data_IF_233912105005
#
_entry.id   IF_233912105005
#
_cell.length_a   1.000
_cell.length_b   1.000
_cell.length_c   1.000
_cell.angle_alpha   90.00
_cell.angle_beta   90.00
_cell.angle_gamma   90.00
#
_symmetry.space_group_name_H-M   'P 1'
#
loop_
_entity.id
_entity.type
_entity.pdbx_description
1 polymer ?
#
# COMPACT_ATOMS: atom_id res chain seq x y z
N UNK A 1 83.62 -20.27 32.65
CA UNK A 1 82.69 -20.24 32.23
C UNK A 1 81.77 -20.39 32.35
N UNK A 2 81.26 -19.08 32.76
CA UNK A 2 80.17 -18.31 33.17
C UNK A 2 79.83 -16.62 33.27
N UNK A 3 80.30 -16.22 32.34
CA UNK A 3 80.23 -14.98 32.15
C UNK A 3 79.43 -14.25 31.16
N UNK A 4 78.71 -14.59 30.74
CA UNK A 4 78.11 -14.37 28.70
C UNK A 4 76.35 -14.35 28.95
N UNK A 5 75.91 -14.57 30.15
CA UNK A 5 74.33 -14.38 30.26
C UNK A 5 73.77 -12.93 31.03
N UNK A 6 74.37 -11.98 30.95
CA UNK A 6 74.20 -11.16 32.38
C UNK A 6 73.47 -9.69 31.04
N UNK A 7 74.74 -9.74 29.80
CA UNK A 7 74.60 -8.43 28.90
C UNK A 7 72.70 -8.31 28.03
N UNK A 8 72.77 -9.38 27.66
CA UNK A 8 71.05 -9.41 26.64
C UNK A 8 70.26 -9.57 27.66
N UNK A 9 69.92 -9.38 28.75
CA UNK A 9 68.69 -9.44 29.69
C UNK A 9 68.67 -7.37 30.00
N UNK A 10 69.72 -6.75 30.00
CA UNK A 10 69.37 -5.14 29.94
C UNK A 10 68.92 -4.62 28.95
N UNK A 11 69.11 -5.44 27.39
CA UNK A 11 69.15 -4.99 26.23
C UNK A 11 67.27 -5.42 26.20
N UNK A 12 66.65 -5.97 26.50
CA UNK A 12 65.34 -6.85 26.23
C UNK A 12 64.80 -5.49 27.02
N UNK A 13 64.77 -4.81 28.28
CA UNK A 13 63.81 -4.18 29.17
C UNK A 13 64.15 -2.35 28.35
N UNK A 14 64.85 -2.50 27.29
CA UNK A 14 65.40 -0.68 26.46
C UNK A 14 64.06 -0.96 25.51
N UNK A 15 63.85 -1.80 24.60
CA UNK A 15 62.70 -2.24 23.63
C UNK A 15 61.22 -2.57 24.04
N UNK A 16 61.24 -2.71 25.03
CA UNK A 16 59.67 -2.80 25.59
C UNK A 16 58.60 -1.55 25.22
N UNK A 17 59.37 -0.73 26.33
CA UNK A 17 58.90 0.88 26.23
C UNK A 17 58.08 1.20 24.79
N UNK A 18 58.86 1.58 23.66
CA UNK A 18 58.57 1.67 22.57
C UNK A 18 57.58 0.78 21.77
N UNK A 19 57.18 -0.47 22.01
CA UNK A 19 56.45 -1.44 21.45
C UNK A 19 55.57 -0.96 22.16
N UNK A 20 55.18 -0.95 23.12
CA UNK A 20 53.99 -0.61 24.14
C UNK A 20 53.14 0.92 24.03
N UNK A 21 54.13 1.72 23.44
CA UNK A 21 53.72 3.08 23.09
C UNK A 21 52.97 3.01 21.30
N UNK A 22 53.84 2.03 20.66
CA UNK A 22 52.96 1.35 19.48
C UNK A 22 52.01 1.07 19.49
N UNK A 23 51.71 -0.11 20.11
CA UNK A 23 50.74 -1.05 20.57
C UNK A 23 49.31 0.09 20.64
N UNK A 24 49.49 0.81 21.79
CA UNK A 24 48.79 2.11 22.49
C UNK A 24 48.14 2.99 21.31
N UNK A 25 49.40 3.16 20.30
CA UNK A 25 49.27 4.58 19.07
C UNK A 25 47.84 3.38 18.49
N UNK A 26 48.47 2.12 18.03
CA UNK A 26 47.60 1.57 17.41
C UNK A 26 46.01 1.18 17.60
N UNK A 27 46.16 0.87 18.92
CA UNK A 27 44.52 0.70 20.03
C UNK A 27 43.95 1.97 19.94
N UNK A 28 44.58 3.07 20.14
CA UNK A 28 44.00 4.79 19.80
C UNK A 28 43.44 5.02 18.45
N UNK A 29 44.23 4.83 17.17
CA UNK A 29 43.82 4.95 16.07
C UNK A 29 42.37 3.71 15.71
N UNK A 30 42.72 2.90 16.41
CA UNK A 30 41.20 1.55 15.76
C UNK A 30 40.10 2.39 16.06
N UNK A 31 40.31 2.54 17.78
CA UNK A 31 39.06 3.29 18.68
C UNK A 31 38.36 4.63 18.37
N UNK A 32 39.51 5.65 17.73
CA UNK A 32 38.31 6.92 16.93
C UNK A 32 38.16 6.04 15.68
N UNK A 33 38.57 5.19 14.84
CA UNK A 33 37.76 4.47 13.55
C UNK A 33 36.72 3.56 14.00
N UNK A 34 36.83 3.04 15.13
CA UNK A 34 34.97 2.85 15.59
C UNK A 34 34.25 4.18 16.05
N UNK A 35 34.46 4.60 16.62
CA UNK A 35 33.76 5.83 16.93
C UNK A 35 32.97 6.62 16.12
N UNK A 36 33.88 7.04 14.99
CA UNK A 36 33.63 7.54 13.61
C UNK A 36 32.56 7.00 12.97
N UNK A 37 32.81 5.15 12.97
CA UNK A 37 31.95 4.60 12.21
C UNK A 37 30.75 4.25 12.69
N UNK A 38 30.52 4.50 14.17
CA UNK A 38 29.24 4.49 15.00
C UNK A 38 28.51 5.54 14.61
N UNK A 39 29.10 6.86 14.88
CA UNK A 39 28.48 8.13 13.98
C UNK A 39 28.00 7.91 12.64
N UNK A 40 28.53 7.55 11.52
CA UNK A 40 27.95 7.58 10.70
C UNK A 40 26.71 6.26 10.36
N UNK A 41 26.95 5.14 11.35
CA UNK A 41 25.35 4.34 11.20
C UNK A 41 24.46 4.81 12.25
N UNK A 42 24.83 5.64 13.23
CA UNK A 42 23.58 6.71 13.83
C UNK A 42 23.17 7.26 12.78
N UNK A 43 23.59 8.00 12.14
CA UNK A 43 23.31 8.70 11.03
C UNK A 43 22.03 8.29 9.95
N UNK A 44 22.79 7.31 9.62
CA UNK A 44 21.99 6.12 8.63
C UNK A 44 20.75 6.05 9.12
N UNK A 45 20.74 5.33 10.20
CA UNK A 45 19.55 4.58 11.10
C UNK A 45 18.15 5.50 11.40
N UNK A 46 18.95 6.61 11.65
CA UNK A 46 17.87 7.71 12.24
C UNK A 46 17.18 8.37 10.37
N UNK A 47 17.80 8.50 9.41
CA UNK A 47 17.33 8.79 8.11
C UNK A 47 16.66 7.83 7.70
N UNK A 48 17.30 6.14 8.06
CA UNK A 48 16.30 5.32 7.97
C UNK A 48 14.87 5.38 8.37
N UNK A 49 15.05 5.58 9.61
CA UNK A 49 13.34 5.43 10.63
C UNK A 49 12.66 6.69 9.99
N UNK A 50 13.46 8.05 9.60
CA UNK A 50 12.44 9.08 9.21
C UNK A 50 11.78 8.91 7.75
N UNK A 51 12.46 7.92 6.84
CA UNK A 51 11.93 7.19 5.90
C UNK A 51 10.63 6.39 5.83
N UNK A 52 10.95 5.71 6.87
CA UNK A 52 9.92 4.90 7.02
C UNK A 52 8.81 5.53 7.74
N UNK A 53 8.98 6.37 8.57
CA UNK A 53 7.80 7.15 9.12
C UNK A 53 7.01 8.39 8.56
N UNK A 54 7.89 8.47 6.98
CA UNK A 54 7.22 9.55 6.05
C UNK A 54 6.47 8.50 5.39
N UNK A 55 7.31 7.14 5.00
CA UNK A 55 5.79 6.25 4.70
C UNK A 55 4.86 5.92 5.00
N UNK A 56 4.66 6.06 5.97
CA UNK A 56 3.45 5.87 6.90
C UNK A 56 3.00 6.73 6.92
N UNK A 57 3.27 7.65 7.04
CA UNK A 57 2.16 9.48 6.57
C UNK A 57 1.43 9.03 5.39
N UNK A 58 2.76 8.66 4.07
CA UNK A 58 1.78 8.50 3.18
C UNK A 58 0.78 7.67 2.99
N UNK A 59 0.73 6.62 3.97
CA UNK A 59 0.13 5.40 3.66
C UNK A 59 -1.69 6.36 4.65
N UNK A 60 -1.21 6.59 6.04
CA UNK A 60 -2.48 7.42 6.31
C UNK A 60 -3.11 8.26 5.50
N UNK A 61 -2.65 8.67 4.84
CA UNK A 61 -3.29 9.88 3.51
C UNK A 61 -3.87 9.10 2.74
N UNK A 62 -3.67 7.89 2.07
CA UNK A 62 -4.66 7.04 1.80
C UNK A 62 -5.16 6.36 2.08
N UNK A 63 -5.38 6.38 3.63
CA UNK A 63 -6.12 5.60 4.13
C UNK A 63 -7.83 6.46 3.95
N UNK A 64 -7.34 7.92 4.88
CA UNK A 64 -8.00 8.96 4.54
C UNK A 64 -9.07 9.28 2.98
N UNK A 65 -7.88 9.58 2.30
CA UNK A 65 -8.77 9.12 0.63
C UNK A 65 -9.62 8.47 0.64
N UNK A 66 -9.32 6.83 0.93
CA UNK A 66 -10.44 5.95 0.52
C UNK A 66 -11.34 6.11 1.34
N UNK A 67 -11.56 6.81 2.62
CA UNK A 67 -12.73 6.59 3.36
C UNK A 67 -13.52 8.07 2.30
N UNK A 68 -12.66 9.32 1.90
CA UNK A 68 -13.47 10.94 1.18
C UNK A 68 -13.96 10.07 -0.03
N UNK A 69 -12.99 8.96 -0.63
CA UNK A 69 -13.82 8.62 -2.34
C UNK A 69 -15.12 7.51 -1.69
N UNK A 70 -15.34 6.74 -0.54
CA UNK A 70 -16.36 6.29 -0.32
C UNK A 70 -17.81 7.18 0.32
N UNK A 71 -17.26 8.64 0.24
CA UNK A 71 -18.32 9.91 0.84
C UNK A 71 -19.15 10.70 -0.74
N UNK A 72 -17.59 10.19 -1.89
CA UNK A 72 -17.85 10.73 -3.04
C UNK A 72 -17.29 12.04 -2.80
N UNK A 73 -15.99 12.47 -2.60
CA UNK A 73 -15.14 12.99 -2.16
C UNK A 73 -14.15 13.01 -2.90
N UNK A 74 -13.73 13.28 -4.20
CA UNK A 74 -12.70 13.29 -4.91
C UNK A 74 -11.79 14.34 -5.03
N UNK A 75 -12.00 15.11 -4.22
CA UNK A 75 -10.79 16.16 -4.26
C UNK A 75 -9.05 16.26 -3.41
N UNK A 76 -8.05 16.74 -3.48
CA UNK A 76 -7.76 16.84 -2.97
C UNK A 76 -7.20 16.81 -1.84
N UNK A 77 -6.16 16.13 -0.60
CA UNK A 77 -6.20 16.37 0.55
C UNK A 77 -4.83 17.02 1.06
N UNK A 78 -5.08 18.48 1.05
CA UNK A 78 -4.26 19.42 1.36
C UNK A 78 -3.00 18.88 2.61
N UNK A 79 -2.35 19.67 2.69
CA UNK A 79 -1.33 19.30 3.69
C UNK A 79 -1.88 19.26 5.06
N UNK A 80 -1.85 18.12 5.46
CA UNK A 80 -2.23 17.98 6.43
C UNK A 80 -1.66 17.03 8.02
N UNK A 81 -1.21 17.64 9.47
CA UNK A 81 -0.43 17.39 9.82
C UNK A 81 -0.97 16.50 10.82
N UNK A 82 0.11 14.82 10.81
CA UNK A 82 -0.27 13.95 11.59
C UNK A 82 0.98 13.37 12.52
N UNK A 83 1.10 13.46 13.97
CA UNK A 83 2.19 13.41 15.00
C UNK A 83 3.05 14.44 14.82
N UNK A 84 4.78 13.91 14.11
CA UNK A 84 5.56 14.61 14.11
C UNK A 84 5.92 15.48 12.43
N UNK A 85 4.82 14.80 11.30
CA UNK A 85 4.64 14.93 10.31
C UNK A 85 3.45 15.53 9.77
N UNK A 86 3.70 15.75 7.83
CA UNK A 86 2.88 16.22 7.40
C UNK A 86 2.24 14.90 6.43
N UNK A 87 1.62 14.88 5.81
CA UNK A 87 0.78 14.41 4.60
C UNK A 87 -0.30 15.25 3.46
N UNK A 88 -0.35 14.93 2.24
CA UNK A 88 -1.07 15.51 1.40
C UNK A 88 -1.32 14.68 0.51
N UNK A 89 -2.48 14.15 -0.64
CA UNK A 89 -3.00 13.66 -1.46
C UNK A 89 -3.10 14.37 -2.73
N UNK A 90 -2.18 14.25 -3.47
CA UNK A 90 -2.94 14.68 -5.28
C UNK A 90 -3.92 13.40 -5.66
N UNK A 91 -4.90 13.74 -6.50
CA UNK A 91 -5.60 12.89 -6.62
C UNK A 91 -6.37 13.13 -8.42
N UNK A 92 -6.02 12.33 -9.18
CA UNK A 92 -5.45 12.52 -11.33
C UNK A 92 -6.77 11.51 -11.32
N UNK A 93 -8.22 12.18 -11.42
CA UNK A 93 -9.19 11.13 -12.12
C UNK A 93 -9.52 12.11 -13.48
N UNK A 94 -8.98 12.71 -14.25
CA UNK A 94 -8.96 13.04 -15.40
C UNK A 94 -7.57 12.30 -16.65
N UNK A 95 -7.46 10.92 -15.56
CA UNK A 95 -6.57 10.19 -16.62
C UNK A 95 -7.13 8.63 -16.46
N UNK A 96 -6.49 7.97 -17.16
CA UNK A 96 -7.46 6.23 -17.67
C UNK A 96 -5.86 5.19 -17.24
N UNK A 97 -6.07 4.69 -16.27
CA UNK A 97 -6.88 4.67 -15.24
C UNK A 97 -6.72 5.83 -14.42
N UNK A 98 -7.57 6.16 -13.25
CA UNK A 98 -7.70 7.45 -12.61
C UNK A 98 -6.55 6.62 -11.49
N UNK A 99 -5.59 7.75 -10.20
CA UNK A 99 -4.71 7.70 -9.82
C UNK A 99 -4.22 8.79 -8.54
N UNK A 100 -4.21 8.05 -7.33
CA UNK A 100 -3.98 9.48 -6.31
C UNK A 100 -2.39 8.64 -6.04
N UNK A 101 -1.62 10.14 -6.23
CA UNK A 101 -0.36 9.93 -5.03
C UNK A 101 -0.56 10.55 -3.71
N UNK A 102 -0.32 9.72 -2.69
CA UNK A 102 0.10 9.97 -1.24
C UNK A 102 1.46 10.55 -1.33
N UNK A 103 1.97 12.14 -0.91
CA UNK A 103 3.14 12.71 -0.24
C UNK A 103 2.98 12.15 1.57
N UNK A 104 3.88 11.57 2.00
CA UNK A 104 4.31 11.70 3.20
C UNK A 104 5.43 12.57 3.73
N UNK A 105 5.84 13.56 4.27
CA UNK A 105 7.49 14.08 4.95
C UNK A 105 7.35 14.49 6.38
N UNK A 106 8.28 14.09 6.64
CA UNK A 106 8.60 14.29 8.00
C UNK A 106 10.03 15.24 7.68
N UNK A 107 10.08 16.04 8.08
CA UNK A 107 11.50 17.45 8.03
C UNK A 107 11.69 16.95 6.60
N UNK A 108 13.17 16.38 6.31
CA UNK A 108 13.67 16.59 4.88
C UNK A 108 13.02 15.15 4.64
N UNK A 109 12.69 14.56 4.93
CA UNK A 109 12.66 13.25 4.54
C UNK A 109 10.96 13.24 3.65
N UNK A 110 11.12 12.51 2.60
CA UNK A 110 10.10 12.40 1.93
C UNK A 110 9.70 11.37 1.16
N UNK A 111 8.54 10.76 1.18
CA UNK A 111 8.01 9.42 0.57
C UNK A 111 6.68 9.66 -0.25
N UNK A 112 6.50 9.25 -1.31
CA UNK A 112 5.20 9.11 -2.46
C UNK A 112 5.29 8.19 -2.86
N UNK A 113 3.86 7.50 -2.59
CA UNK A 113 3.07 6.26 -2.82
C UNK A 113 1.78 7.07 -4.25
N UNK A 114 1.97 6.10 -5.36
CA UNK A 114 0.89 6.08 -6.13
C UNK A 114 0.54 5.11 -5.77
N UNK A 115 -0.94 5.64 -6.57
CA UNK A 115 -1.46 4.02 -6.13
C UNK A 115 -3.06 4.64 -7.28
N UNK A 116 -3.39 3.20 -8.02
CA UNK A 116 -4.44 3.40 -8.91
C UNK A 116 -5.69 3.30 -7.97
N UNK A 117 -7.04 3.96 -8.82
CA UNK A 117 -8.19 4.43 -8.05
C UNK A 117 -9.05 3.20 -9.12
N UNK A 118 -8.51 1.56 -9.41
CA UNK A 118 -9.15 0.80 -9.39
C UNK A 118 -10.80 0.92 -9.35
N UNK A 119 -10.87 1.01 -8.56
CA UNK A 119 -12.67 0.95 -7.81
C UNK A 119 -13.48 1.97 -8.73
N UNK A 120 -13.16 3.04 -8.82
CA UNK A 120 -13.56 3.95 -9.79
C UNK A 120 -13.98 3.84 -11.26
N UNK A 121 -13.15 2.39 -11.64
CA UNK A 121 -13.38 2.22 -12.85
C UNK A 121 -14.71 1.12 -12.85
N UNK A 122 -15.91 1.20 -13.51
CA UNK A 122 -17.25 1.45 -14.04
C UNK A 122 -17.73 -0.18 -13.84
N UNK A 123 -16.41 -0.85 -13.97
CA UNK A 123 -17.17 -2.65 -14.59
C UNK A 123 -16.52 -3.20 -13.55
N UNK A 124 -16.08 -2.91 -12.42
CA UNK A 124 -15.51 -3.89 -10.98
C UNK A 124 -16.45 -4.15 -10.30
N UNK A 125 -17.36 -3.35 -10.09
CA UNK A 125 -18.34 -3.14 -8.69
C UNK A 125 -19.48 -3.61 -8.63
N UNK A 126 -19.90 -4.17 -10.38
CA UNK A 126 -21.30 -5.13 -10.10
C UNK A 126 -21.02 -6.69 -10.37
N UNK A 127 -21.14 -7.65 -9.90
CA UNK A 127 -21.27 -9.02 -10.59
C UNK A 127 -21.90 -9.07 -12.14
N UNK A 128 -22.86 -8.45 -12.42
CA UNK A 128 -23.66 -8.30 -13.79
C UNK A 128 -23.61 -6.48 -13.81
N UNK A 129 -23.16 -6.38 -15.32
CA UNK A 129 -23.14 -5.20 -15.64
C UNK A 129 -23.47 -4.97 -16.87
N UNK A 130 -24.79 -4.09 -17.60
CA UNK A 130 -25.61 -3.91 -18.77
C UNK A 130 -25.64 -2.80 -18.94
N UNK A 131 -25.44 -2.22 -19.96
CA UNK A 131 -25.59 -0.43 -20.17
C UNK A 131 -25.69 -0.55 -22.22
N UNK A 132 -27.45 0.09 -22.54
CA UNK A 132 -26.69 0.22 -23.57
C UNK A 132 -26.43 2.03 -23.80
N UNK A 133 -25.15 2.17 -24.75
CA UNK A 133 -25.03 3.37 -24.77
C UNK A 133 -25.34 4.41 -26.35
N UNK A 134 -26.24 3.57 -26.72
CA UNK A 134 -27.05 3.84 -27.67
C UNK A 134 -28.31 4.70 -27.32
N UNK A 135 -28.61 4.25 -26.49
CA UNK A 135 -30.37 4.84 -26.21
C UNK A 135 -31.68 4.11 -26.18
N UNK A 136 -31.06 3.19 -27.39
CA UNK A 136 -32.77 2.24 -27.77
C UNK A 136 -32.45 1.66 -26.93
N UNK A 137 -34.16 0.72 -27.13
CA UNK A 137 -34.91 -0.04 -26.20
C UNK A 137 -34.64 -1.20 -25.75
N UNK A 138 -33.62 -1.85 -24.81
CA UNK A 138 -33.21 -3.42 -24.90
C UNK A 138 -33.85 -3.94 -23.50
N UNK A 139 -33.91 -5.14 -23.55
CA UNK A 139 -34.01 -5.81 -22.32
C UNK A 139 -32.83 -6.77 -21.85
N UNK A 140 -32.37 -7.18 -20.74
CA UNK A 140 -31.49 -7.79 -20.28
C UNK A 140 -32.50 -8.78 -19.67
N UNK A 141 -32.01 -9.97 -20.12
CA UNK A 141 -32.17 -11.56 -19.69
C UNK A 141 -31.36 -12.32 -19.20
N UNK A 142 -31.71 -12.46 -17.76
CA UNK A 142 -30.59 -13.72 -17.15
C UNK A 142 -31.35 -14.82 -17.28
N UNK A 143 -30.75 -15.74 -17.77
CA UNK A 143 -31.41 -17.32 -17.42
C UNK A 143 -30.41 -18.03 -16.41
N UNK A 144 -30.85 -19.15 -15.31
CA UNK A 144 -30.04 -19.58 -14.66
C UNK A 144 -29.93 -20.90 -14.99
N UNK A 145 -28.40 -21.23 -15.11
CA UNK A 145 -28.11 -22.75 -15.34
C UNK A 145 -28.58 -23.95 -14.48
N UNK A 146 -29.55 -24.65 -15.40
CA UNK A 146 -30.62 -26.03 -14.79
C UNK A 146 -30.68 -26.31 -16.03
N UNK A 147 -31.50 -27.57 -15.60
CA UNK A 147 -32.46 -28.57 -16.61
C UNK A 147 -33.85 -27.98 -16.34
N UNK A 148 -34.77 -26.61 -17.08
CA UNK A 148 -36.00 -26.68 -16.55
C UNK A 148 -37.00 -27.53 -16.83
N UNK A 149 -37.32 -28.06 -16.12
CA UNK A 149 -38.44 -28.94 -15.82
C UNK A 149 -40.06 -28.32 -15.77
N UNK A 150 -40.79 -28.70 -16.81
CA UNK A 150 -42.46 -28.48 -17.08
C UNK A 150 -43.12 -29.05 -15.79
N UNK A 151 -43.71 -27.88 -14.49
CA UNK A 151 -44.20 -28.33 -13.45
C UNK A 151 -45.58 -28.64 -13.89
N UNK A 152 -46.40 -28.75 -12.96
CA UNK A 152 -47.94 -28.98 -13.22
C UNK A 152 -48.54 -27.51 -13.47
N UNK A 153 -49.53 -27.52 -14.26
CA UNK A 153 -49.82 -26.27 -14.84
C UNK A 153 -48.80 -25.61 -15.60
N UNK A 154 -48.02 -25.71 -16.05
CA UNK A 154 -47.18 -24.84 -17.14
C UNK A 154 -46.34 -23.67 -16.41
N UNK A 155 -46.22 -23.65 -15.16
CA UNK A 155 -45.33 -23.40 -14.95
C UNK A 155 -44.17 -24.06 -14.43
N UNK A 156 -42.65 -23.20 -14.69
CA UNK A 156 -40.97 -23.93 -14.81
C UNK A 156 -40.81 -24.11 -13.25
N UNK A 157 -39.80 -25.44 -13.20
CA UNK A 157 -40.20 -25.63 -11.48
C UNK A 157 -38.35 -26.48 -11.97
N UNK A 158 -37.49 -25.64 -11.31
CA UNK A 158 -36.23 -25.82 -11.55
C UNK A 158 -35.57 -24.55 -12.39
N UNK A 159 -34.46 -24.06 -12.54
CA UNK A 159 -33.63 -23.50 -13.15
C UNK A 159 -33.19 -22.03 -12.68
N UNK A 160 -33.10 -21.68 -11.21
CA UNK A 160 -32.98 -20.17 -10.51
C UNK A 160 -31.92 -19.97 -11.25
N UNK A 161 -32.32 -18.29 -11.13
CA UNK A 161 -31.60 -17.08 -11.31
C UNK A 161 -30.77 -16.61 -9.88
N UNK A 162 -29.42 -16.93 -9.34
CA UNK A 162 -28.93 -16.40 -8.59
C UNK A 162 -27.94 -15.14 -8.58
N UNK A 163 -28.13 -14.01 -8.62
CA UNK A 163 -27.33 -12.96 -8.72
C UNK A 163 -26.70 -12.93 -7.26
N UNK A 164 -25.18 -13.35 -7.12
CA UNK A 164 -24.98 -13.02 -5.51
C UNK A 164 -23.88 -11.67 -5.78
N UNK A 165 -24.42 -10.28 -5.42
CA UNK A 165 -23.60 -9.17 -5.64
C UNK A 165 -24.52 -8.03 -5.97
N UNK A 166 -23.23 -6.65 -6.44
CA UNK A 166 -24.38 -5.85 -6.83
C UNK A 166 -24.67 -6.13 -8.33
N UNK A 167 -25.62 -5.71 -9.44
CA UNK A 167 -26.04 -5.72 -10.48
C UNK A 167 -26.53 -4.29 -10.81
N UNK A 168 -26.06 -3.56 -11.91
CA UNK A 168 -26.72 -2.87 -12.49
C UNK A 168 -26.70 -2.91 -14.05
N UNK A 169 -28.06 -2.50 -14.23
CA UNK A 169 -28.57 -2.76 -15.65
C UNK A 169 -29.50 -0.94 -15.99
N UNK A 170 -28.95 -0.57 -17.19
CA UNK A 170 -29.59 0.55 -17.43
C UNK A 170 -30.42 0.63 -18.37
N UNK A 171 -31.53 -0.38 -18.15
CA UNK A 171 -32.98 -0.67 -19.05
C UNK A 171 -33.82 -1.77 -18.08
N UNK A 172 -34.75 -2.50 -19.16
CA UNK A 172 -35.64 -3.24 -18.58
C UNK A 172 -34.54 -4.67 -17.93
N UNK A 173 -35.05 -4.85 -17.31
CA UNK A 173 -34.82 -6.24 -16.34
C UNK A 173 -36.02 -7.73 -16.70
N UNK A 174 -35.68 -9.25 -17.13
CA UNK A 174 -36.10 -9.45 -17.10
C UNK A 174 -35.96 -11.09 -16.12
N UNK A 175 -36.13 -11.31 -15.09
CA UNK A 175 -35.53 -12.52 -14.06
C UNK A 175 -36.89 -13.65 -13.83
N UNK A 176 -36.74 -15.12 -14.09
CA UNK A 176 -37.44 -15.60 -14.02
C UNK A 176 -37.95 -16.28 -12.65
N UNK A 177 -39.45 -16.44 -12.28
CA UNK A 177 -39.63 -17.07 -11.19
C UNK A 177 -38.91 -17.25 -9.96
N UNK A 178 -38.71 -18.10 -9.61
CA UNK A 178 -38.33 -18.25 -7.91
C UNK A 178 -36.60 -17.04 -7.50
N UNK A 179 -36.28 -16.13 -8.58
CA UNK A 179 -35.39 -15.33 -8.80
C UNK A 179 -34.72 -14.52 -7.64
N UNK A 180 -33.80 -14.42 -7.05
CA UNK A 180 -33.52 -13.88 -6.48
C UNK A 180 -31.96 -12.98 -6.37
N UNK A 181 -31.87 -11.56 -6.16
CA UNK A 181 -31.10 -10.76 -6.02
C UNK A 181 -30.01 -10.46 -4.76
N UNK A 182 -29.60 -11.20 -4.49
CA UNK A 182 -28.69 -11.20 -3.14
C UNK A 182 -27.82 -9.84 -2.96
N UNK A 183 -27.64 -8.36 -3.15
CA UNK A 183 -26.72 -7.16 -2.47
C UNK A 183 -25.75 -7.55 -1.85
N UNK A 184 -25.01 -6.57 -2.21
CA UNK A 184 -24.19 -6.46 -1.37
C UNK A 184 -24.48 -5.63 0.25
N UNK A 185 -24.46 -5.86 1.16
CA UNK A 185 -24.73 -5.23 2.52
C UNK A 185 -24.91 -3.89 2.30
N UNK A 186 -23.96 -3.51 1.64
CA UNK A 186 -24.17 -1.80 0.98
C UNK A 186 -24.04 -1.46 -0.50
N UNK A 187 -24.92 -2.03 -1.18
CA UNK A 187 -25.11 -1.80 -2.53
C UNK A 187 -23.97 -0.55 -3.02
N UNK A 188 -24.02 -0.35 -4.02
CA UNK A 188 -23.46 0.59 -4.52
C UNK A 188 -24.77 1.33 -5.51
N UNK A 189 -25.08 2.73 -5.31
CA UNK A 189 -26.21 3.53 -5.90
C UNK A 189 -25.53 4.39 -7.15
N UNK A 190 -24.42 4.17 -6.89
CA UNK A 190 -24.05 5.11 -8.04
C UNK A 190 -24.54 4.07 -9.63
N UNK A 191 -24.94 5.29 -10.07
CA UNK A 191 -25.76 4.95 -11.75
C UNK A 191 -23.96 5.52 -12.58
N UNK A 192 -24.01 4.52 -13.02
CA UNK A 192 -22.74 5.52 -14.75
C UNK A 192 -23.32 6.32 -15.40
N UNK A 193 -22.93 7.64 -14.98
CA UNK A 193 -23.39 8.63 -15.64
C UNK A 193 -21.97 8.24 -16.93
#
# INVERSE_FOLDING_TARGET
MSETKRATIRSARGVALPIVVVVMLILVIIGFSLLELARGEIVLTQKGADKTKAFYLAEAGLTELTSRLYAKEFDNIDETALGEGIYSVEVHDDEEPPYAISTGQLGTSEKKVKVELSFLAPAFEHCVYARNAQGDEWSFSLRGQGNPAIGALGTEVDGKDMVNGNMYVDGDVSMYEESAVNPAPWPNTHGLS
#
